data_IF_797084131088
#
_entry.id   IF_797084131088
#
_cell.length_a   1.000
_cell.length_b   1.000
_cell.length_c   1.000
_cell.angle_alpha   90.00
_cell.angle_beta   90.00
_cell.angle_gamma   90.00
#
_symmetry.space_group_name_H-M   'P 1'
#
loop_
_entity.id
_entity.type
_entity.pdbx_description
1 polymer ?
#
# COMPACT_ATOMS: atom_id res chain seq x y z
N UNK A 1 -27.94 -62.36 -5.93
CA UNK A 1 -28.72 -61.26 -5.38
C UNK A 1 -28.40 -60.02 -4.87
N UNK A 2 -28.05 -58.84 -6.02
CA UNK A 2 -29.19 -58.81 -6.90
C UNK A 2 -29.34 -56.84 -5.92
N UNK A 3 -29.05 -56.04 -6.23
CA UNK A 3 -29.71 -55.03 -6.11
C UNK A 3 -29.74 -53.92 -5.03
N UNK A 4 -29.10 -52.62 -4.63
CA UNK A 4 -30.23 -51.47 -4.77
C UNK A 4 -29.38 -50.25 -4.79
N UNK A 5 -29.03 -49.48 -5.68
CA UNK A 5 -28.18 -47.90 -6.16
C UNK A 5 -29.93 -47.38 -5.89
N UNK A 6 -29.71 -46.61 -4.49
CA UNK A 6 -30.54 -45.74 -4.74
C UNK A 6 -30.00 -44.04 -4.97
N UNK A 7 -31.06 -43.10 -5.78
CA UNK A 7 -30.81 -42.00 -6.47
C UNK A 7 -30.46 -41.09 -5.65
N UNK A 8 -29.61 -40.09 -6.60
CA UNK A 8 -29.20 -38.56 -5.89
C UNK A 8 -30.56 -37.74 -5.81
N UNK A 9 -29.55 -36.46 -4.56
CA UNK A 9 -30.23 -35.33 -4.35
C UNK A 9 -28.87 -34.55 -4.52
N UNK A 10 -28.52 -33.82 -5.77
CA UNK A 10 -28.83 -32.53 -5.81
C UNK A 10 -27.89 -31.93 -5.87
N UNK A 11 -26.99 -31.19 -6.43
CA UNK A 11 -26.33 -30.47 -6.84
C UNK A 11 -27.01 -28.83 -6.20
N UNK A 12 -26.63 -28.32 -4.98
CA UNK A 12 -26.89 -26.74 -4.99
C UNK A 12 -26.04 -25.91 -5.08
N UNK A 13 -25.32 -25.65 -6.21
CA UNK A 13 -24.51 -24.69 -6.65
C UNK A 13 -24.96 -23.09 -6.82
N UNK A 14 -24.78 -22.48 -6.05
CA UNK A 14 -25.55 -21.09 -5.97
C UNK A 14 -24.66 -20.53 -4.32
N UNK A 15 -23.33 -20.41 -4.30
CA UNK A 15 -22.69 -19.28 -3.76
C UNK A 15 -22.35 -18.58 -4.71
N UNK A 16 -22.70 -17.44 -5.29
CA UNK A 16 -22.27 -16.35 -5.80
C UNK A 16 -20.69 -16.07 -5.55
N UNK A 17 -19.83 -16.04 -6.36
CA UNK A 17 -18.55 -16.00 -5.43
C UNK A 17 -18.79 -14.63 -4.91
N UNK A 18 -18.05 -14.83 -2.94
CA UNK A 18 -18.25 -13.47 -2.78
C UNK A 18 -17.11 -12.65 -3.02
N UNK A 19 -17.91 -11.28 -3.26
CA UNK A 19 -17.21 -10.24 -3.97
C UNK A 19 -15.22 -9.82 -3.60
N UNK A 20 -15.25 -10.77 -2.70
CA UNK A 20 -13.60 -10.89 -1.83
C UNK A 20 -13.65 -12.47 -2.82
N UNK A 21 -13.80 -13.00 -3.70
CA UNK A 21 -13.49 -14.35 -4.15
C UNK A 21 -13.49 -13.71 -5.69
N UNK A 22 -14.16 -13.25 -5.80
CA UNK A 22 -14.01 -12.49 -7.44
C UNK A 22 -12.99 -11.76 -7.88
N UNK A 23 -12.61 -11.13 -6.82
CA UNK A 23 -11.36 -10.14 -6.56
C UNK A 23 -10.05 -10.68 -6.51
N UNK A 24 -10.48 -12.49 -5.37
CA UNK A 24 -9.21 -12.80 -6.08
C UNK A 24 -8.67 -13.83 -7.23
N UNK A 25 -9.91 -14.12 -7.82
CA UNK A 25 -9.89 -14.78 -9.25
C UNK A 25 -9.12 -13.69 -10.33
N UNK A 26 -9.48 -12.58 -10.09
CA UNK A 26 -9.50 -11.70 -11.23
C UNK A 26 -7.90 -11.25 -10.98
N UNK A 27 -7.88 -10.90 -9.58
CA UNK A 27 -5.97 -10.60 -9.03
C UNK A 27 -5.46 -11.61 -9.59
N UNK A 28 -5.32 -13.03 -9.12
CA UNK A 28 -4.76 -14.05 -9.55
C UNK A 28 -4.59 -13.84 -11.11
N UNK A 29 -5.23 -14.01 -11.99
CA UNK A 29 -5.41 -13.98 -13.42
C UNK A 29 -4.91 -12.77 -14.33
N UNK A 30 -4.40 -11.53 -13.53
CA UNK A 30 -4.17 -10.42 -14.24
C UNK A 30 -2.39 -10.88 -14.13
N UNK A 31 -2.16 -10.18 -14.92
CA UNK A 31 -0.63 -10.28 -15.56
C UNK A 31 0.16 -8.70 -14.90
N UNK A 32 -0.39 -8.59 -13.58
CA UNK A 32 0.01 -7.23 -13.13
C UNK A 32 0.95 -7.40 -12.00
N UNK A 33 2.15 -7.18 -11.83
CA UNK A 33 3.29 -8.02 -10.94
C UNK A 33 2.41 -7.27 -9.72
N UNK A 34 3.08 -7.29 -7.90
CA UNK A 34 2.48 -6.53 -7.34
C UNK A 34 3.65 -4.94 -6.97
N UNK A 35 5.18 -5.40 -7.58
CA UNK A 35 6.11 -4.11 -7.85
C UNK A 35 5.18 -2.71 -9.03
N UNK A 36 4.61 -3.59 -9.73
CA UNK A 36 4.05 -2.68 -10.62
C UNK A 36 3.07 -2.24 -10.30
N UNK A 37 2.12 -2.43 -9.17
CA UNK A 37 1.15 -1.37 -8.63
C UNK A 37 1.89 -0.43 -7.14
N UNK A 38 2.70 -1.02 -6.97
CA UNK A 38 3.94 -0.37 -5.97
C UNK A 38 4.64 0.74 -7.13
N UNK A 39 4.72 0.84 -8.04
CA UNK A 39 5.11 1.43 -8.83
C UNK A 39 4.86 2.90 -8.91
N UNK A 40 3.28 2.14 -9.75
CA UNK A 40 1.78 3.31 -9.70
C UNK A 40 1.98 4.04 -8.40
N UNK A 41 1.54 3.40 -7.24
CA UNK A 41 1.30 4.00 -6.20
C UNK A 41 2.31 5.16 -5.72
N UNK A 42 3.53 5.18 -5.64
CA UNK A 42 4.42 6.01 -5.79
C UNK A 42 4.70 6.83 -7.22
N UNK A 43 4.49 6.81 -8.43
CA UNK A 43 4.56 7.74 -9.59
C UNK A 43 3.20 8.47 -9.05
N UNK A 44 2.10 8.46 -8.51
CA UNK A 44 1.11 8.93 -7.81
C UNK A 44 1.51 10.27 -6.91
N UNK A 45 2.17 9.48 -5.76
CA UNK A 45 2.68 10.22 -4.87
C UNK A 45 3.81 11.12 -5.25
N UNK A 46 4.43 10.93 -6.18
CA UNK A 46 5.61 11.76 -6.76
C UNK A 46 4.55 13.18 -7.52
N UNK A 47 3.85 12.43 -8.51
CA UNK A 47 2.65 13.83 -8.27
C UNK A 47 1.86 14.44 -7.68
N UNK A 48 1.52 13.58 -6.94
CA UNK A 48 0.64 14.71 -5.58
C UNK A 48 1.90 15.65 -4.98
N UNK A 49 3.03 15.63 -4.94
CA UNK A 49 4.32 16.37 -4.31
C UNK A 49 4.52 17.68 -4.87
N UNK A 50 4.15 16.73 -6.65
CA UNK A 50 4.63 17.62 -7.75
C UNK A 50 3.23 18.92 -7.31
N UNK A 51 2.18 18.29 -7.36
CA UNK A 51 0.85 19.50 -7.62
C UNK A 51 0.68 20.30 -6.08
N UNK A 52 1.27 19.77 -4.70
CA UNK A 52 1.51 20.72 -3.51
C UNK A 52 2.23 22.02 -4.01
N UNK A 53 3.68 21.47 -4.88
CA UNK A 53 4.34 22.76 -5.11
C UNK A 53 4.47 23.24 -5.77
N UNK A 54 3.13 23.16 -6.79
CA UNK A 54 2.36 24.14 -7.81
C UNK A 54 1.24 24.92 -7.07
N UNK A 55 1.05 24.12 -5.89
CA UNK A 55 -0.52 25.03 -5.01
C UNK A 55 -1.94 24.18 -4.85
N UNK A 56 -1.71 23.31 -6.06
CA UNK A 56 -2.62 22.26 -6.56
C UNK A 56 -3.30 21.23 -4.96
N UNK A 57 -4.14 22.19 -4.01
CA UNK A 57 -3.54 21.39 -2.44
C UNK A 57 -4.98 20.22 -3.04
N UNK A 58 -5.74 20.64 -3.51
CA UNK A 58 -7.01 20.08 -3.84
C UNK A 58 -6.41 18.38 -4.23
N UNK A 59 -6.11 19.18 -5.50
CA UNK A 59 -5.61 17.80 -6.81
C UNK A 59 -4.33 16.80 -6.24
N UNK A 60 -3.51 17.41 -5.24
CA UNK A 60 -2.80 16.80 -4.60
C UNK A 60 -3.03 16.12 -3.43
N UNK A 61 -4.15 16.44 -2.77
CA UNK A 61 -4.54 15.46 -1.80
C UNK A 61 -5.59 14.45 -2.47
N UNK A 62 -5.89 14.72 -3.84
CA UNK A 62 -6.63 13.05 -3.94
C UNK A 62 -5.11 12.23 -4.78
N UNK A 63 -4.53 12.91 -5.31
CA UNK A 63 -3.41 12.18 -5.62
C UNK A 63 -2.87 11.37 -4.94
N UNK A 64 -2.32 11.91 -3.78
CA UNK A 64 -1.47 11.53 -2.56
C UNK A 64 -3.22 9.80 -1.81
N UNK A 65 -4.29 10.47 -1.69
CA UNK A 65 -5.18 9.44 -1.02
C UNK A 65 -5.03 8.20 -2.48
N UNK A 66 -5.11 8.44 -3.57
CA UNK A 66 -4.91 7.73 -4.98
C UNK A 66 -4.07 6.77 -4.70
N UNK A 67 -2.53 7.71 -4.57
CA UNK A 67 -1.23 6.54 -4.60
C UNK A 67 -1.27 5.82 -3.37
N UNK A 68 -1.53 6.08 -2.11
CA UNK A 68 -1.49 4.90 -1.12
C UNK A 68 -2.25 3.84 -1.15
N UNK A 69 -3.71 4.60 -1.66
CA UNK A 69 -4.31 3.41 -1.39
C UNK A 69 -3.63 2.24 -2.60
N UNK A 70 -3.48 2.63 -3.38
CA UNK A 70 -2.37 1.61 -4.67
C UNK A 70 -1.50 0.83 -3.88
N UNK A 71 -0.94 1.57 -2.90
CA UNK A 71 0.43 0.54 -2.28
C UNK A 71 -0.27 -0.38 -1.10
N UNK A 72 -1.23 0.24 -0.37
CA UNK A 72 -1.80 -0.89 0.74
C UNK A 72 -2.88 -1.90 -0.41
N UNK A 73 -2.99 -1.67 -1.41
CA UNK A 73 -3.67 -2.93 -2.25
C UNK A 73 -2.40 -3.65 -2.72
N UNK A 74 -1.26 -3.13 -3.23
CA UNK A 74 -0.42 -4.27 -3.47
C UNK A 74 0.04 -5.30 -2.72
N UNK A 75 0.19 -4.86 -1.33
CA UNK A 75 0.74 -5.30 -0.26
C UNK A 75 -0.24 -6.90 0.14
N UNK A 76 -1.37 -6.20 0.18
CA UNK A 76 -2.95 -6.97 -0.06
C UNK A 76 -2.59 -8.43 -1.18
N UNK A 77 -2.70 -7.77 -2.27
CA UNK A 77 -2.00 -8.58 -3.49
C UNK A 77 -1.49 -9.33 -3.54
N UNK A 78 -0.12 -9.17 -3.14
CA UNK A 78 1.18 -10.06 -3.01
C UNK A 78 0.77 -11.11 -1.69
N UNK A 79 0.07 -11.00 -1.13
CA UNK A 79 -0.46 -12.03 0.16
C UNK A 79 -1.40 -13.18 -0.71
N UNK A 80 -2.51 -12.27 -1.29
CA UNK A 80 -3.67 -13.42 -1.86
C UNK A 80 -3.20 -13.60 -3.12
N UNK A 81 -2.78 -13.52 -3.74
CA UNK A 81 -2.23 -13.75 -4.86
C UNK A 81 -1.10 -15.07 -5.57
N UNK A 82 -0.29 -15.34 -4.24
CA UNK A 82 0.42 -15.75 -3.76
C UNK A 82 2.33 -15.85 -4.90
N UNK A 83 1.85 -14.62 -5.29
CA UNK A 83 3.19 -14.10 -5.98
C UNK A 83 4.35 -13.09 -5.06
N UNK A 84 4.02 -12.90 -3.85
CA UNK A 84 5.00 -12.29 -3.28
C UNK A 84 6.59 -12.81 -3.24
N UNK A 85 7.21 -12.51 -3.05
CA UNK A 85 8.92 -12.33 -3.52
C UNK A 85 9.29 -11.09 -1.83
N UNK A 86 10.93 -12.16 -1.57
CA UNK A 86 11.46 -11.54 -0.73
C UNK A 86 11.82 -10.17 -0.61
N UNK A 87 12.33 -9.91 -2.10
CA UNK A 87 12.53 -8.62 -2.67
C UNK A 87 11.55 -7.62 -2.99
N UNK A 88 9.90 -8.19 -3.26
CA UNK A 88 8.98 -7.11 -3.55
C UNK A 88 8.79 -6.58 -2.13
N UNK A 89 8.67 -7.34 -1.41
CA UNK A 89 8.32 -7.52 -0.14
C UNK A 89 9.48 -6.02 0.85
N UNK A 90 10.88 -6.40 0.41
CA UNK A 90 11.82 -5.09 0.69
C UNK A 90 11.47 -3.64 -0.11
N UNK A 91 11.22 -3.82 -2.03
CA UNK A 91 10.54 -3.09 -2.33
C UNK A 91 9.57 -2.10 -2.03
N UNK A 92 8.05 -2.61 -1.73
CA UNK A 92 6.97 -1.90 -1.24
C UNK A 92 7.50 -1.20 0.19
N UNK A 93 7.65 -2.35 1.15
CA UNK A 93 8.26 -1.15 2.62
C UNK A 93 9.39 -0.04 2.24
N UNK A 94 10.04 -0.35 1.16
CA UNK A 94 11.12 0.87 0.97
C UNK A 94 10.23 2.00 0.22
N UNK A 95 9.63 1.80 -0.48
CA UNK A 95 8.89 2.71 -1.64
C UNK A 95 7.40 3.51 -0.45
N UNK A 96 6.93 2.80 0.41
CA UNK A 96 6.21 3.68 0.99
C UNK A 96 6.84 4.57 2.06
N UNK A 97 8.45 4.17 2.23
CA UNK A 97 8.83 5.48 3.12
C UNK A 97 9.61 6.34 2.44
N UNK A 98 10.11 6.34 1.16
CA UNK A 98 10.03 7.20 -0.14
C UNK A 98 8.99 8.17 -0.15
N UNK A 99 7.76 7.57 -0.27
CA UNK A 99 6.48 8.14 -0.84
C UNK A 99 6.38 9.48 0.28
N UNK A 100 6.34 8.46 1.68
CA UNK A 100 6.06 9.76 2.40
C UNK A 100 7.10 10.87 2.73
N UNK A 101 7.80 10.94 2.57
CA UNK A 101 9.02 11.52 2.75
C UNK A 101 9.17 12.72 1.77
N UNK A 102 8.65 12.41 0.22
CA UNK A 102 8.99 12.97 -0.77
C UNK A 102 7.50 14.10 -0.63
N UNK A 103 6.67 13.37 -0.08
CA UNK A 103 5.12 14.10 0.00
C UNK A 103 5.23 15.62 1.41
N UNK A 104 6.12 15.02 2.47
CA UNK A 104 6.19 15.62 3.81
C UNK A 104 7.15 16.50 3.36
N UNK A 105 8.12 16.31 2.52
CA UNK A 105 9.20 17.49 2.24
C UNK A 105 8.84 18.33 1.29
N UNK A 106 7.49 18.23 0.43
CA UNK A 106 7.10 19.48 -0.16
C UNK A 106 5.99 20.27 0.50
N UNK A 107 5.63 19.69 1.55
CA UNK A 107 4.98 20.44 2.66
C UNK A 107 5.87 21.06 3.32
N UNK A 108 6.73 20.48 4.24
CA UNK A 108 7.67 21.34 4.40
C UNK A 108 8.47 22.48 3.96
N UNK A 109 8.98 22.56 2.60
CA UNK A 109 9.03 23.55 1.73
C UNK A 109 8.09 24.43 0.82
N UNK A 110 6.59 23.92 1.24
CA UNK A 110 5.83 25.09 0.92
C UNK A 110 5.62 25.86 2.45
N UNK A 111 6.03 25.31 3.67
CA UNK A 111 5.52 26.48 4.65
C UNK A 111 7.25 26.82 5.11
N UNK A 112 8.15 26.58 4.50
CA UNK A 112 9.19 27.23 4.25
C UNK A 112 9.44 28.33 3.69
N UNK A 113 8.38 28.58 2.18
CA UNK A 113 8.29 29.78 1.45
C UNK A 113 7.53 30.79 1.83
N UNK A 114 7.02 30.06 2.90
CA UNK A 114 5.67 30.95 2.97
C UNK A 114 6.59 31.56 4.69
N UNK A 115 7.36 31.52 5.42
CA UNK A 115 8.21 31.59 6.42
C UNK A 115 7.94 31.58 7.41
N UNK A 116 7.19 30.32 7.34
CA UNK A 116 6.36 29.29 9.06
C UNK A 116 7.63 28.69 9.23
N UNK A 117 8.79 29.10 9.81
CA UNK A 117 10.00 28.28 9.99
C UNK A 117 9.55 27.09 11.24
N UNK A 118 9.13 27.19 11.93
CA UNK A 118 7.90 26.36 12.99
C UNK A 118 7.04 25.32 12.74
N UNK A 119 6.59 25.59 11.40
CA UNK A 119 5.70 24.65 10.81
C UNK A 119 6.47 23.82 10.11
N UNK A 120 7.20 24.42 8.92
CA UNK A 120 8.48 23.95 8.75
C UNK A 120 9.06 22.97 9.14
N UNK A 121 10.11 23.09 10.15
CA UNK A 121 10.28 22.48 11.63
C UNK A 121 9.46 20.83 11.76
N UNK A 122 8.71 21.92 12.01
CA UNK A 122 7.55 20.37 12.86
C UNK A 122 7.59 19.20 11.72
N UNK A 123 7.00 19.81 10.55
CA UNK A 123 7.47 19.20 9.49
C UNK A 123 8.10 18.22 9.11
N UNK A 124 9.66 18.72 8.98
CA UNK A 124 11.13 17.82 9.26
C UNK A 124 10.95 16.72 10.37
N UNK A 125 10.45 17.23 11.97
CA UNK A 125 9.99 16.36 12.80
C UNK A 125 9.16 14.82 12.69
N UNK A 126 8.17 15.29 11.89
CA UNK A 126 7.09 14.94 11.63
C UNK A 126 8.24 13.58 10.78
N UNK A 127 8.73 13.67 9.74
CA UNK A 127 9.41 12.76 8.51
C UNK A 127 10.59 12.02 9.70
N UNK A 128 11.04 12.29 10.83
CA UNK A 128 12.24 11.91 11.45
C UNK A 128 10.69 10.63 11.92
N UNK A 129 10.42 11.22 12.87
CA UNK A 129 9.06 10.26 13.95
C UNK A 129 8.68 9.12 12.99
N UNK A 130 8.20 9.70 11.61
CA UNK A 130 7.63 8.54 11.06
C UNK A 130 8.83 7.35 10.21
N UNK A 131 9.59 7.60 10.01
CA UNK A 131 11.00 6.87 9.89
C UNK A 131 11.29 5.77 10.90
N UNK A 132 11.21 6.44 12.44
CA UNK A 132 11.93 6.12 13.32
C UNK A 132 11.29 4.98 13.77
N UNK A 133 9.42 4.98 13.45
CA UNK A 133 8.22 4.34 13.75
C UNK A 133 8.63 2.56 12.98
N UNK A 134 9.29 2.72 11.62
CA UNK A 134 9.47 1.85 10.62
C UNK A 134 10.41 1.06 11.06
N UNK A 135 11.57 2.26 10.92
CA UNK A 135 12.94 1.26 11.67
C UNK A 135 13.07 0.62 13.28
N UNK A 136 12.24 0.83 14.14
CA UNK A 136 12.54 0.68 15.12
C UNK A 136 11.45 -0.77 15.29
N UNK A 137 10.20 -0.90 14.78
CA UNK A 137 9.60 -2.27 13.89
C UNK A 137 10.64 -3.19 13.04
N UNK A 138 11.49 -2.70 12.51
CA UNK A 138 12.61 -3.36 11.35
C UNK A 138 13.73 -4.06 12.51
N UNK A 139 14.24 -2.78 13.52
CA UNK A 139 14.64 -3.33 13.91
C UNK A 139 14.92 -4.80 14.87
N UNK A 140 13.95 -4.26 15.76
CA UNK A 140 13.19 -5.17 17.04
C UNK A 140 13.08 -6.55 16.15
N UNK A 141 12.56 -6.75 15.02
CA UNK A 141 12.15 -7.91 14.26
C UNK A 141 13.72 -8.44 13.88
N UNK A 142 14.68 -7.84 13.28
CA UNK A 142 16.12 -8.20 13.14
C UNK A 142 16.62 -9.12 14.39
N UNK A 143 16.14 -8.28 15.34
CA UNK A 143 16.83 -9.15 16.77
C UNK A 143 15.93 -9.79 17.47
N UNK A 144 14.93 -10.46 16.68
CA UNK A 144 14.03 -11.76 16.89
C UNK A 144 13.20 -10.94 18.00
N UNK A 145 12.53 -9.45 18.05
CA UNK A 145 11.74 -9.20 18.76
C UNK A 145 10.62 -9.06 18.61
N UNK A 146 9.50 -10.10 18.56
CA UNK A 146 8.21 -9.21 18.09
C UNK A 146 7.58 -8.04 18.66
N UNK A 147 7.41 -7.03 17.56
CA UNK A 147 7.55 -5.50 17.31
C UNK A 147 6.04 -5.45 17.12
N UNK A 148 4.89 -5.54 17.74
CA UNK A 148 3.29 -5.66 17.02
C UNK A 148 3.09 -4.31 17.95
N UNK A 149 2.84 -3.13 17.10
CA UNK A 149 2.36 -1.89 17.16
C UNK A 149 1.19 -1.58 16.08
#
# INVERSE_FOLDING_TARGET
MGLARGPGLSEAPSARPRASERARSALIESRLTPNAISLTGFALNVVAAALLWERYFFLAGIAFIVGSIMDTLDGRYSRMSGKGTPFGAFLDSTLDRVEEGIVLTAVAAYFADRGMELAAAATVLAVVASMMVSYTRARAEALGVECKV
#
